data_IF_421646181838
#
_entry.id   IF_421646181838
#
_cell.length_a   1.000
_cell.length_b   1.000
_cell.length_c   1.000
_cell.angle_alpha   90.00
_cell.angle_beta   90.00
_cell.angle_gamma   90.00
#
_symmetry.space_group_name_H-M   'P 1'
#
loop_
_entity.id
_entity.type
_entity.pdbx_description
1 polymer ?
#
# COMPACT_ATOMS: atom_id res chain seq x y z
N UNK A 1 -3.47 7.96 7.51
CA UNK A 1 -4.15 6.79 6.73
C UNK A 1 -4.59 7.02 5.41
N UNK A 2 -6.06 7.23 5.24
CA UNK A 2 -6.54 7.30 4.21
C UNK A 2 -6.09 8.57 3.14
N UNK A 3 -6.46 9.60 3.55
CA UNK A 3 -5.79 10.83 2.95
C UNK A 3 -4.39 10.96 2.34
N UNK A 4 -3.30 10.24 3.03
CA UNK A 4 -2.00 9.98 2.70
C UNK A 4 -1.78 8.99 1.71
N UNK A 5 -2.76 7.44 1.72
CA UNK A 5 -2.23 7.03 0.05
C UNK A 5 -2.82 8.11 -1.25
N UNK A 6 -3.74 8.85 -0.92
CA UNK A 6 -4.28 9.82 -1.78
C UNK A 6 -2.94 10.99 -2.40
N UNK A 7 -2.63 11.42 -1.47
CA UNK A 7 -1.46 12.62 -1.06
C UNK A 7 0.24 11.59 -1.76
N UNK A 8 0.04 10.56 -1.03
CA UNK A 8 1.47 9.81 -1.90
C UNK A 8 1.71 9.11 -3.01
N UNK A 9 0.59 9.26 -3.56
CA UNK A 9 0.23 8.96 -4.90
C UNK A 9 -0.32 7.59 -4.86
N UNK A 10 -0.46 6.76 -3.89
CA UNK A 10 -0.73 5.60 -3.89
C UNK A 10 -2.34 5.01 -5.17
N UNK A 11 -3.08 6.06 -5.20
CA UNK A 11 -4.08 5.70 -5.89
C UNK A 11 -3.74 6.31 -7.37
N UNK A 12 -3.17 6.55 -7.82
CA UNK A 12 -2.31 6.52 -9.12
C UNK A 12 -2.42 5.20 -10.20
N UNK A 13 -1.51 4.01 -8.76
CA UNK A 13 -1.55 2.69 -9.62
C UNK A 13 -2.53 1.83 -9.13
N UNK A 14 -3.21 2.34 -7.65
CA UNK A 14 -3.88 1.29 -6.75
C UNK A 14 -5.19 1.52 -7.22
N UNK A 15 -6.63 0.66 -6.99
CA UNK A 15 -7.90 1.03 -6.76
C UNK A 15 -7.81 0.60 -5.43
N UNK A 16 -8.83 1.31 -4.46
CA UNK A 16 -9.35 0.99 -3.19
C UNK A 16 -10.93 1.23 -3.05
N UNK A 17 -11.30 1.01 -1.85
CA UNK A 17 -12.78 0.40 -1.48
C UNK A 17 -13.57 1.93 -1.69
N UNK A 18 -12.68 2.77 -1.04
CA UNK A 18 -13.44 4.15 -0.56
C UNK A 18 -12.62 5.24 -1.21
N UNK A 19 -11.85 5.33 -2.37
CA UNK A 19 -11.54 6.18 -3.37
C UNK A 19 -12.31 6.35 -4.77
N UNK A 20 -13.21 6.79 -5.11
CA UNK A 20 -13.57 7.35 -6.48
C UNK A 20 -12.65 7.61 -7.71
N UNK A 21 -12.66 8.94 -7.04
CA UNK A 21 -11.65 8.43 -8.45
C UNK A 21 -9.85 9.75 -8.13
N UNK A 22 -9.24 9.72 -8.31
CA UNK A 22 -8.58 8.44 -9.40
C UNK A 22 -8.62 7.28 -8.87
N UNK A 23 -8.92 5.93 -10.09
CA UNK A 23 -8.66 4.60 -9.98
C UNK A 23 -7.81 3.72 -10.57
N UNK A 24 -6.44 3.74 -10.47
CA UNK A 24 -5.23 3.29 -10.97
C UNK A 24 -5.31 1.67 -11.43
N UNK A 25 -4.91 1.02 -12.05
CA UNK A 25 -4.66 0.06 -12.04
C UNK A 25 -3.60 -1.07 -12.93
N UNK A 26 -2.44 -0.02 -12.42
CA UNK A 26 -1.08 -0.39 -13.17
C UNK A 26 -1.03 -1.73 -11.83
N UNK A 27 -1.52 -1.75 -10.27
CA UNK A 27 -0.92 -2.37 -9.57
C UNK A 27 -2.39 -2.66 -9.07
N UNK A 28 -2.62 -4.11 -8.75
CA UNK A 28 -3.38 -4.63 -7.93
C UNK A 28 -4.38 -3.43 -7.16
N UNK A 29 -6.13 -4.58 -7.17
CA UNK A 29 -7.27 -3.76 -6.29
C UNK A 29 -5.98 -3.94 -4.89
N UNK A 30 -6.13 -3.23 -3.96
CA UNK A 30 -6.11 -2.90 -2.51
C UNK A 30 -7.39 -3.01 -2.06
N UNK A 31 -8.85 -3.21 -2.50
CA UNK A 31 -9.75 -3.52 -1.75
C UNK A 31 -10.06 -4.24 -0.44
N UNK A 32 -9.50 -5.68 -0.51
CA UNK A 32 -9.17 -6.69 0.37
C UNK A 32 -7.43 -7.09 0.87
N UNK A 33 -7.00 -6.19 0.65
CA UNK A 33 -5.23 -5.72 0.58
C UNK A 33 -5.00 -6.98 2.88
N UNK A 34 -6.23 -6.40 3.59
CA UNK A 34 -5.87 -6.73 4.66
C UNK A 34 -6.11 -7.69 5.04
N UNK A 35 -6.98 -8.93 4.04
CA UNK A 35 -7.00 -10.27 4.33
C UNK A 35 -5.64 -10.75 3.34
N UNK A 36 -5.18 -10.53 2.75
CA UNK A 36 -4.09 -10.72 1.88
C UNK A 36 -2.67 -11.62 3.16
N UNK A 37 -2.35 -12.77 2.57
CA UNK A 37 -1.03 -13.53 3.91
C UNK A 37 0.13 -12.49 3.08
N UNK A 38 -0.08 -11.98 2.25
CA UNK A 38 1.50 -11.04 1.13
C UNK A 38 1.41 -10.17 0.59
N UNK A 39 2.38 -9.59 0.89
CA UNK A 39 2.62 -8.42 0.13
C UNK A 39 3.66 -8.31 -1.14
N UNK A 40 2.82 -7.95 -2.17
CA UNK A 40 3.64 -8.08 -3.22
C UNK A 40 3.58 -10.08 -4.12
N UNK A 41 3.27 -10.71 -3.29
CA UNK A 41 3.46 -12.00 -3.00
C UNK A 41 4.98 -12.88 -2.58
N UNK A 42 5.37 -11.76 -2.12
CA UNK A 42 7.03 -12.49 -1.93
C UNK A 42 7.20 -12.22 -0.56
N UNK A 43 6.63 -10.74 0.61
CA UNK A 43 7.09 -10.53 1.97
C UNK A 43 5.47 -11.17 2.54
N UNK A 44 5.82 -11.35 3.84
CA UNK A 44 4.91 -11.50 4.75
C UNK A 44 3.91 -10.52 5.24
N UNK A 45 2.51 -10.29 5.12
CA UNK A 45 1.60 -8.96 5.49
C UNK A 45 1.67 -8.84 6.92
N UNK A 46 2.91 -8.37 7.90
CA UNK A 46 3.09 -8.22 8.98
C UNK A 46 3.22 -6.69 9.09
N UNK A 47 2.60 -5.68 10.05
CA UNK A 47 2.96 -4.27 9.99
C UNK A 47 4.09 -3.61 9.88
N UNK A 48 5.07 -4.30 10.52
CA UNK A 48 6.78 -3.74 10.58
C UNK A 48 7.30 -3.98 9.42
N UNK A 49 7.06 -5.10 8.32
CA UNK A 49 7.34 -5.20 6.52
C UNK A 49 6.37 -4.36 6.08
N UNK A 50 5.36 -4.49 6.36
CA UNK A 50 4.42 -3.39 4.92
C UNK A 50 4.75 -1.80 5.78
N UNK A 51 5.34 -1.47 7.06
CA UNK A 51 5.23 -0.36 6.55
C UNK A 51 6.76 -0.06 6.45
N UNK A 52 8.07 -0.56 5.88
CA UNK A 52 9.03 -0.82 5.46
C UNK A 52 8.84 -1.01 3.93
N UNK A 53 7.71 -1.90 3.68
CA UNK A 53 7.16 -2.33 1.70
C UNK A 53 6.60 -0.55 1.23
N UNK A 54 6.15 0.02 1.99
CA UNK A 54 5.20 1.28 1.57
C UNK A 54 6.19 2.63 1.48
N UNK A 55 7.50 2.59 2.15
CA UNK A 55 8.43 3.74 2.01
C UNK A 55 9.47 3.35 0.64
N UNK A 56 10.25 2.16 1.19
CA UNK A 56 10.78 1.71 -0.45
C UNK A 56 10.75 0.18 -1.02
N UNK A 57 9.62 -0.31 -1.79
CA UNK A 57 9.08 -1.38 -2.20
C UNK A 57 10.63 -2.11 -3.11
N UNK A 58 11.26 -1.39 -3.58
CA UNK A 58 12.44 -1.75 -4.66
C UNK A 58 13.45 -2.32 -3.78
N UNK A 59 13.39 -1.54 -2.69
CA UNK A 59 14.59 -2.54 -1.53
C UNK A 59 14.16 -3.83 -0.88
N UNK A 60 13.33 -3.63 -0.77
CA UNK A 60 12.67 -5.04 -0.35
C UNK A 60 12.31 -5.80 -1.16
N UNK A 61 11.89 -5.72 -2.43
CA UNK A 61 11.44 -6.83 -3.28
C UNK A 61 12.08 -5.53 -4.98
N UNK A 62 13.32 -6.17 -5.17
CA UNK A 62 14.31 -6.21 -5.91
C UNK A 62 13.20 -5.86 -7.29
N UNK A 63 13.39 -5.04 -8.69
CA UNK A 63 12.38 -5.53 -9.82
C UNK A 63 10.95 -4.93 -10.01
N UNK A 64 10.56 -5.24 -8.56
CA UNK A 64 9.12 -3.98 -8.69
C UNK A 64 8.86 -2.94 -9.66
N UNK A 65 7.51 -2.80 -9.92
CA UNK A 65 7.44 -1.46 -10.22
C UNK A 65 7.03 -0.36 -9.41
N UNK A 66 6.72 -0.63 -8.04
CA UNK A 66 6.63 0.26 -7.53
C UNK A 66 7.42 0.73 -6.82
N UNK A 67 7.32 2.53 -6.97
CA UNK A 67 8.66 2.97 -6.54
C UNK A 67 8.90 2.72 -5.42
N UNK A 68 10.23 4.26 -4.82
CA UNK A 68 10.14 4.45 -3.84
C UNK A 68 8.69 5.62 -3.19
N UNK A 69 8.64 5.68 -1.54
CA UNK A 69 7.55 6.58 -1.84
C UNK A 69 8.12 7.81 -0.29
N UNK A 70 8.48 8.24 -0.78
CA UNK A 70 9.00 9.38 0.57
C UNK A 70 8.12 9.65 1.25
N UNK A 71 8.39 9.56 3.03
CA UNK A 71 7.21 9.14 4.02
C UNK A 71 8.08 9.31 5.41
N UNK A 72 7.57 9.96 5.78
CA UNK A 72 8.34 10.06 7.52
C UNK A 72 7.71 8.53 7.93
N UNK A 73 8.26 8.12 9.61
CA UNK A 73 7.86 7.06 10.62
C UNK A 73 6.59 7.32 10.55
N UNK A 74 6.07 8.17 10.82
CA UNK A 74 4.49 7.99 11.14
C UNK A 74 3.71 7.95 10.18
N UNK A 75 4.10 8.84 8.96
CA UNK A 75 2.57 8.64 7.81
C UNK A 75 3.32 7.17 7.35
N UNK A 76 3.90 6.47 7.51
CA UNK A 76 4.00 5.06 7.38
C UNK A 76 3.15 4.31 7.67
N UNK A 77 3.53 4.99 8.96
CA UNK A 77 2.24 3.93 9.98
C UNK A 77 0.96 4.10 9.76
N UNK A 78 0.56 5.35 9.66
CA UNK A 78 -0.48 5.84 9.24
C UNK A 78 -1.51 5.02 8.28
N UNK A 79 -0.73 4.57 7.17
CA UNK A 79 -0.96 4.11 5.53
C UNK A 79 -0.77 2.93 5.95
N UNK A 80 0.03 1.99 6.55
CA UNK A 80 0.05 0.48 7.10
C UNK A 80 -1.13 0.26 7.99
N UNK A 81 -1.23 1.41 8.58
CA UNK A 81 -2.56 1.00 9.41
C UNK A 81 -3.93 0.85 9.13
N UNK A 82 -3.78 1.95 7.72
CA UNK A 82 -5.27 2.26 7.18
C UNK A 82 -5.08 0.81 6.05
N UNK A 83 -4.27 0.42 5.31
CA UNK A 83 -4.36 -0.55 4.71
C UNK A 83 -4.33 -2.16 5.10
N UNK A 84 -3.91 -2.15 6.39
CA UNK A 84 -4.46 -3.18 6.93
C UNK A 84 -5.86 -3.45 7.32
N UNK A 85 -6.77 -2.16 7.72
CA UNK A 85 -8.13 -2.30 7.71
C UNK A 85 -9.09 -2.29 6.34
N UNK A 86 -8.63 -2.62 5.09
CA UNK A 86 -9.36 -2.63 3.79
C UNK A 86 -9.20 -4.27 3.47
N UNK A 87 -10.66 -4.36 4.64
CA UNK A 87 -11.40 -6.06 4.36
C UNK A 87 -12.91 -5.59 3.80
N UNK A 88 -12.65 -5.96 2.42
CA UNK A 88 -14.46 -6.07 2.24
C UNK A 88 -15.35 -7.24 2.96
N UNK A 89 -16.33 -6.68 3.34
CA UNK A 89 -17.47 -7.51 4.03
C UNK A 89 -17.89 -8.77 2.94
#
# INVERSE_FOLDING_TARGET
GRQLVADKGCVACHTFPDVKWPRGRLGPSLEDFGRQGLIAGRLPNQPGVLMQFVRNAPALVPGTAMPAISMTDQEARDVTAYLLTLKSR
#
